data_IF_660135505351
#
_entry.id   IF_660135505351
#
_cell.length_a   1.000
_cell.length_b   1.000
_cell.length_c   1.000
_cell.angle_alpha   90.00
_cell.angle_beta   90.00
_cell.angle_gamma   90.00
#
_symmetry.space_group_name_H-M   'P 1'
#
loop_
_entity.id
_entity.type
_entity.pdbx_description
1 polymer ?
#
# COMPACT_ATOMS: atom_id res chain seq x y z
N UNK A 1 -5.94 17.98 18.37
CA UNK A 1 -6.53 18.53 17.44
C UNK A 1 -7.37 16.81 16.95
N UNK A 2 -8.13 16.71 16.42
CA UNK A 2 -8.88 15.45 15.81
C UNK A 2 -7.87 15.27 14.35
N UNK A 3 -7.50 14.66 14.14
CA UNK A 3 -6.95 14.25 12.98
C UNK A 3 -7.78 14.80 11.85
N UNK A 4 -6.96 15.72 10.85
CA UNK A 4 -7.72 16.09 9.27
C UNK A 4 -8.65 15.42 8.69
N UNK A 5 -9.81 15.13 8.52
CA UNK A 5 -10.41 14.82 7.19
C UNK A 5 -9.79 14.70 6.07
N UNK A 6 -9.76 13.16 5.78
CA UNK A 6 -9.03 12.98 4.58
C UNK A 6 -9.47 12.77 3.01
N UNK A 7 -9.98 13.85 2.81
CA UNK A 7 -10.84 14.67 1.75
C UNK A 7 -10.12 15.18 0.97
N UNK A 8 -8.72 15.14 0.46
CA UNK A 8 -9.05 15.37 -1.10
C UNK A 8 -7.60 14.94 -1.59
N UNK A 9 -7.79 13.61 -1.70
CA UNK A 9 -6.63 12.95 -2.45
C UNK A 9 -7.28 12.19 -3.56
N UNK A 10 -8.19 13.08 -4.38
CA UNK A 10 -9.05 12.04 -5.07
C UNK A 10 -8.84 12.21 -6.50
N UNK A 11 -7.35 12.57 -7.19
CA UNK A 11 -6.72 12.12 -8.47
C UNK A 11 -5.40 11.46 -7.92
N UNK A 12 -5.09 11.80 -6.88
CA UNK A 12 -3.74 10.82 -6.49
C UNK A 12 -3.30 9.77 -5.89
N UNK A 13 -4.60 8.97 -5.15
CA UNK A 13 -4.49 7.84 -4.76
C UNK A 13 -4.39 6.52 -5.87
N UNK A 14 -3.75 5.93 -5.98
CA UNK A 14 -3.08 4.77 -6.99
C UNK A 14 -4.21 3.45 -6.04
N UNK A 15 -4.77 2.62 -6.34
CA UNK A 15 -5.77 1.83 -6.11
C UNK A 15 -4.62 0.82 -5.42
N UNK A 16 -3.85 0.45 -6.47
CA UNK A 16 -2.70 -0.22 -5.76
C UNK A 16 -1.83 -0.26 -4.58
N UNK A 17 -1.77 0.92 -4.72
CA UNK A 17 -0.94 1.61 -3.15
C UNK A 17 -1.95 1.34 -2.17
N UNK A 18 -3.34 1.66 -2.34
CA UNK A 18 -4.10 1.46 -1.10
C UNK A 18 -4.62 -0.02 -0.82
N UNK A 19 -4.52 -1.00 -1.48
CA UNK A 19 -4.20 -2.18 -1.72
C UNK A 19 -2.93 -2.66 -0.62
N UNK A 20 -2.28 -2.00 -0.96
CA UNK A 20 -0.57 -2.80 -0.28
C UNK A 20 -0.89 -2.57 0.94
N UNK A 21 -0.86 -0.94 1.21
CA UNK A 21 -1.16 -0.15 2.76
C UNK A 21 -1.75 -1.07 3.55
N UNK A 22 -3.05 -1.37 2.60
CA UNK A 22 -4.52 -2.15 3.96
C UNK A 22 -3.85 -3.32 4.08
N UNK A 23 -3.22 -4.29 3.12
CA UNK A 23 -2.54 -5.75 2.90
C UNK A 23 -1.39 -5.58 3.94
N UNK A 24 -0.50 -4.54 4.65
CA UNK A 24 0.19 -4.18 5.44
C UNK A 24 -0.33 -4.45 6.93
N UNK A 25 -1.14 -3.55 6.68
CA UNK A 25 -2.01 -3.36 8.01
C UNK A 25 -2.76 -4.43 8.83
N UNK A 26 -2.96 -5.43 8.03
CA UNK A 26 -3.84 -7.03 7.97
C UNK A 26 -2.89 -7.51 8.24
N UNK A 27 -0.97 -7.40 7.76
CA UNK A 27 -0.28 -8.41 7.99
C UNK A 27 0.27 -8.23 10.09
N UNK A 28 0.11 -7.17 10.42
CA UNK A 28 0.59 -6.77 11.89
C UNK A 28 0.09 -7.92 12.68
N UNK A 29 -1.21 -8.92 12.13
CA UNK A 29 -1.33 -9.54 12.88
C UNK A 29 -1.22 -10.89 12.38
N UNK A 30 -0.50 -11.37 11.44
CA UNK A 30 -0.06 -12.58 11.43
C UNK A 30 1.18 -13.33 11.99
N UNK A 31 1.91 -14.30 11.97
CA UNK A 31 3.09 -14.92 12.19
C UNK A 31 4.36 -14.16 11.54
N UNK A 32 5.61 -13.76 12.30
CA UNK A 32 6.79 -13.34 11.60
C UNK A 32 7.08 -13.66 10.15
N UNK A 33 6.71 -14.98 10.18
CA UNK A 33 7.27 -15.26 8.47
C UNK A 33 6.36 -15.06 7.27
N UNK A 34 5.12 -15.21 7.83
CA UNK A 34 3.71 -14.49 6.94
C UNK A 34 3.92 -12.91 6.84
N UNK A 35 4.69 -12.09 7.89
CA UNK A 35 4.73 -10.81 7.57
C UNK A 35 5.83 -11.13 6.79
N UNK A 36 7.05 -10.92 6.88
CA UNK A 36 7.91 -10.64 5.96
C UNK A 36 7.39 -11.64 4.15
N UNK A 37 6.31 -12.51 4.17
CA UNK A 37 6.02 -12.96 2.64
C UNK A 37 4.64 -11.52 2.13
N UNK A 38 4.38 -11.05 3.50
CA UNK A 38 3.16 -9.77 2.66
C UNK A 38 3.99 -8.56 2.48
N UNK A 39 4.93 -8.29 3.25
CA UNK A 39 6.16 -6.94 2.95
C UNK A 39 6.97 -7.33 1.86
N UNK A 40 7.44 -8.39 1.42
CA UNK A 40 7.89 -8.73 -0.20
C UNK A 40 6.60 -8.37 -1.04
N UNK A 41 5.60 -8.69 -1.12
CA UNK A 41 4.65 -8.86 -1.79
C UNK A 41 4.01 -7.54 -1.63
N UNK A 42 4.23 -6.57 -0.92
CA UNK A 42 3.42 -5.05 -0.80
C UNK A 42 4.58 -4.42 -1.62
N UNK A 43 5.92 -4.50 -1.71
CA UNK A 43 7.20 -3.77 -2.06
C UNK A 43 7.31 -4.47 -4.07
N UNK A 44 6.52 -5.28 -3.94
CA UNK A 44 6.57 -5.60 -5.59
C UNK A 44 5.77 -5.16 -5.80
N UNK A 45 4.30 -4.64 -5.42
CA UNK A 45 3.12 -4.23 -6.11
C UNK A 45 3.33 -2.72 -5.85
N UNK A 46 4.17 -2.13 -5.17
CA UNK A 46 4.51 -0.50 -5.14
C UNK A 46 5.19 -0.68 -6.08
N UNK A 47 6.47 -1.69 -6.44
CA UNK A 47 7.21 -1.10 -7.57
C UNK A 47 6.55 -1.10 -8.83
N UNK A 48 6.21 -1.99 -9.05
CA UNK A 48 4.96 -2.25 -10.56
C UNK A 48 4.48 -1.11 -10.46
N UNK A 49 3.93 -0.31 -9.46
CA UNK A 49 2.54 0.94 -9.75
C UNK A 49 4.06 1.71 -9.90
N UNK A 50 5.16 2.05 -9.42
CA UNK A 50 6.11 3.20 -9.95
C UNK A 50 6.13 3.26 -11.68
N UNK A 51 6.52 1.98 -11.76
CA UNK A 51 6.96 1.48 -13.15
C UNK A 51 6.00 1.90 -13.95
N UNK A 52 4.70 1.37 -14.01
CA UNK A 52 4.01 2.33 -14.69
C UNK A 52 3.04 3.38 -14.48
N UNK A 53 3.39 3.97 -13.31
CA UNK A 53 3.28 5.69 -13.77
C UNK A 53 4.62 6.44 -14.49
N UNK A 54 6.26 5.74 -14.10
CA UNK A 54 7.01 6.05 -15.02
C UNK A 54 7.11 5.70 -16.54
N UNK A 55 5.91 5.06 -17.25
CA UNK A 55 5.82 4.48 -18.04
C UNK A 55 4.98 5.15 -18.75
N UNK A 56 4.23 6.95 -18.02
CA UNK A 56 3.06 7.37 -18.77
C UNK A 56 3.43 8.56 -18.81
#
# INVERSE_FOLDING_TARGET
>A
MPPAPVEEIGDARHPAVDAAVQAMINAEALSPADQIAQYEAAYETLRETLASIDQT
#
